data_IF_994647220666
#
_entry.id   IF_994647220666
#
_cell.length_a   1.000
_cell.length_b   1.000
_cell.length_c   1.000
_cell.angle_alpha   90.00
_cell.angle_beta   90.00
_cell.angle_gamma   90.00
#
_symmetry.space_group_name_H-M   'P 1'
#
loop_
_entity.id
_entity.type
_entity.pdbx_description
1 polymer ?
#
# COMPACT_ATOMS: atom_id res chain seq x y z
N UNK A 1 -13.29 19.70 74.29
CA UNK A 1 -13.79 19.78 73.09
C UNK A 1 -13.77 19.98 71.74
N UNK A 2 -13.81 19.37 71.43
CA UNK A 2 -14.61 18.88 70.16
C UNK A 2 -14.17 18.85 68.98
N UNK A 3 -12.89 18.29 68.37
CA UNK A 3 -13.10 18.77 66.20
C UNK A 3 -13.78 18.16 65.79
N UNK A 4 -14.66 18.26 64.95
CA UNK A 4 -15.20 16.83 64.43
C UNK A 4 -14.89 17.45 62.82
N UNK A 5 -13.41 16.38 62.14
CA UNK A 5 -13.04 16.21 60.81
C UNK A 5 -13.92 15.68 60.01
N UNK A 6 -14.78 16.67 59.09
CA UNK A 6 -15.50 16.58 58.07
C UNK A 6 -15.01 15.51 57.11
N UNK A 7 -14.77 14.21 56.57
CA UNK A 7 -13.91 13.39 55.72
C UNK A 7 -14.96 13.51 54.58
N UNK A 8 -14.84 14.34 53.64
CA UNK A 8 -15.14 14.74 52.24
C UNK A 8 -14.58 13.77 51.49
N UNK A 9 -15.67 12.37 51.28
CA UNK A 9 -15.19 10.95 50.21
C UNK A 9 -15.60 12.07 48.81
N UNK A 10 -14.90 12.02 48.21
CA UNK A 10 -14.58 12.05 46.84
C UNK A 10 -14.40 10.78 46.12
N UNK A 11 -16.18 10.32 45.74
CA UNK A 11 -16.17 9.32 45.35
C UNK A 11 -15.28 9.42 43.91
N UNK A 12 -14.34 9.17 43.23
CA UNK A 12 -13.46 9.38 42.01
C UNK A 12 -14.27 8.07 40.87
N UNK A 13 -14.93 8.57 40.38
CA UNK A 13 -15.82 6.83 39.20
C UNK A 13 -14.85 6.68 38.44
N UNK A 14 -14.26 5.54 38.21
CA UNK A 14 -13.81 5.13 37.90
C UNK A 14 -14.16 4.49 36.62
N UNK A 15 -14.31 5.77 35.73
CA UNK A 15 -14.67 5.43 34.13
C UNK A 15 -13.93 4.16 33.52
N UNK A 16 -14.09 2.79 34.09
CA UNK A 16 -13.71 1.34 33.47
C UNK A 16 -13.79 1.56 31.70
N UNK A 17 -12.83 2.80 31.17
CA UNK A 17 -12.63 2.19 29.58
C UNK A 17 -12.21 0.84 29.34
N UNK A 18 -12.75 -0.13 28.63
CA UNK A 18 -12.40 -1.63 28.30
C UNK A 18 -10.80 -2.13 27.68
N UNK A 19 -10.27 -1.68 29.10
CA UNK A 19 -8.82 -2.24 28.56
C UNK A 19 -8.47 -3.55 27.65
N UNK A 20 -9.01 -3.53 26.68
CA UNK A 20 -8.15 -4.47 25.60
C UNK A 20 -6.89 -4.65 26.38
N UNK A 21 -6.87 -5.54 27.11
CA UNK A 21 -5.69 -6.21 27.35
C UNK A 21 -4.52 -6.87 26.24
N UNK A 22 -4.61 -5.91 25.40
CA UNK A 22 -3.74 -5.95 24.27
C UNK A 22 -2.32 -7.44 24.38
N UNK A 23 -2.60 -8.01 25.28
CA UNK A 23 -1.88 -9.41 25.24
C UNK A 23 -1.37 -9.24 23.54
N UNK A 24 0.46 -9.45 22.82
CA UNK A 24 0.29 -9.38 21.93
C UNK A 24 0.00 -10.53 21.28
N UNK A 25 -1.16 -10.27 21.16
CA UNK A 25 -2.17 -11.47 20.88
C UNK A 25 -1.53 -11.69 19.33
N UNK A 26 -1.46 -13.21 19.71
CA UNK A 26 -0.86 -13.81 18.02
C UNK A 26 -2.47 -13.55 17.13
N UNK A 27 -3.53 -12.73 17.19
CA UNK A 27 -3.95 -12.34 16.14
C UNK A 27 -3.54 -11.18 15.64
N UNK A 28 -3.37 -9.73 16.21
CA UNK A 28 -2.42 -9.02 15.70
C UNK A 28 -1.03 -8.98 14.73
N UNK A 29 -0.50 -10.63 15.28
CA UNK A 29 0.58 -10.82 14.07
C UNK A 29 -0.05 -11.80 13.32
N UNK A 30 -0.99 -12.28 13.06
CA UNK A 30 -1.77 -13.44 11.95
C UNK A 30 -2.03 -12.10 10.93
N UNK A 31 -2.56 -10.83 11.68
CA UNK A 31 -3.22 -9.86 10.86
C UNK A 31 -1.74 -9.25 9.77
N UNK A 32 -1.16 -8.85 10.48
CA UNK A 32 0.15 -8.25 9.62
C UNK A 32 0.96 -9.14 9.15
N UNK A 33 0.99 -10.63 9.14
CA UNK A 33 1.34 -11.41 8.10
C UNK A 33 0.80 -11.13 7.12
N UNK A 34 -0.77 -12.26 7.21
CA UNK A 34 -1.85 -12.14 6.17
C UNK A 34 -2.00 -10.44 5.28
N UNK A 35 -1.56 -9.47 5.50
CA UNK A 35 -1.80 -7.83 5.16
C UNK A 35 -0.50 -7.90 4.26
N UNK A 36 0.42 -8.76 4.64
CA UNK A 36 1.92 -8.46 4.48
C UNK A 36 1.89 -9.52 2.76
N UNK A 37 0.92 -10.74 3.17
CA UNK A 37 0.75 -11.29 2.05
C UNK A 37 -0.36 -10.98 1.17
N UNK A 38 -0.86 -10.34 1.17
CA UNK A 38 -2.12 -9.81 0.56
C UNK A 38 -1.24 -8.71 -0.34
N UNK A 39 -0.57 -8.05 -0.04
CA UNK A 39 0.32 -6.78 -0.58
C UNK A 39 1.50 -7.57 -1.54
N UNK A 40 1.85 -8.65 -1.20
CA UNK A 40 3.07 -9.60 -2.03
C UNK A 40 1.97 -9.84 -3.52
N UNK A 41 0.96 -10.36 -3.23
CA UNK A 41 -0.51 -10.80 -4.04
C UNK A 41 -0.84 -9.77 -5.09
N UNK A 42 -0.83 -8.50 -4.27
CA UNK A 42 -1.31 -7.24 -4.85
C UNK A 42 -0.08 -6.70 -5.95
N UNK A 43 0.51 -6.27 -5.62
CA UNK A 43 2.00 -6.05 -6.21
C UNK A 43 2.56 -6.95 -7.35
N UNK A 44 2.51 -7.98 -7.32
CA UNK A 44 2.90 -9.11 -8.23
C UNK A 44 1.71 -8.95 -9.34
N UNK A 45 0.53 -9.44 -8.74
CA UNK A 45 -0.38 -9.61 -9.83
C UNK A 45 -0.42 -7.86 -10.55
N UNK A 46 -0.50 -6.36 -10.08
CA UNK A 46 -0.16 -5.25 -10.60
C UNK A 46 0.91 -5.63 -11.70
N UNK A 47 2.24 -5.97 -11.25
CA UNK A 47 3.27 -6.03 -12.17
C UNK A 47 2.89 -7.01 -13.53
N UNK A 48 2.59 -7.99 -13.28
CA UNK A 48 2.13 -9.02 -14.30
C UNK A 48 1.02 -8.70 -15.37
N UNK A 49 0.23 -7.70 -14.79
CA UNK A 49 -0.55 -7.71 -15.76
C UNK A 49 -0.29 -6.32 -16.28
N UNK A 50 0.50 -5.01 -15.71
CA UNK A 50 1.28 -3.69 -16.79
C UNK A 50 2.23 -4.71 -17.68
N UNK A 51 3.03 -5.65 -17.30
CA UNK A 51 3.98 -5.97 -18.29
C UNK A 51 3.57 -7.29 -19.32
N UNK A 52 2.35 -7.59 -19.30
CA UNK A 52 1.49 -8.63 -20.27
C UNK A 52 0.97 -7.60 -21.32
N UNK A 53 0.74 -6.46 -21.01
CA UNK A 53 -0.13 -5.62 -21.59
C UNK A 53 0.52 -5.10 -22.79
N UNK A 54 0.63 -6.00 -23.94
CA UNK A 54 0.88 -5.56 -24.95
C UNK A 54 -0.34 -5.36 -26.42
N UNK A 55 -0.39 -4.51 -26.92
CA UNK A 55 -1.51 -4.40 -28.02
C UNK A 55 -1.12 -4.28 -29.41
N UNK A 56 -0.22 -4.72 -30.39
CA UNK A 56 -0.01 -4.38 -31.54
C UNK A 56 -1.56 -3.93 -32.54
N UNK A 57 -1.97 -3.08 -32.98
CA UNK A 57 -2.62 -2.88 -33.97
C UNK A 57 -2.08 -2.21 -35.19
N UNK A 58 -2.42 -2.90 -36.55
CA UNK A 58 -1.70 -2.43 -37.65
C UNK A 58 -3.15 -1.06 -38.08
N UNK A 59 -2.25 -0.21 -38.60
CA UNK A 59 -3.20 0.87 -39.03
C UNK A 59 -3.39 1.07 -40.39
N UNK A 60 -4.83 0.28 -41.21
CA UNK A 60 -4.69 0.49 -42.93
C UNK A 60 -4.28 1.84 -43.48
N UNK A 61 -4.33 2.98 -42.84
CA UNK A 61 -3.73 4.15 -43.37
C UNK A 61 -2.23 4.45 -43.44
N UNK A 62 -1.51 3.86 -42.36
CA UNK A 62 -0.39 3.96 -42.23
C UNK A 62 0.31 2.74 -42.34
N UNK A 63 1.38 1.99 -43.01
CA UNK A 63 1.81 1.00 -42.90
C UNK A 63 3.00 0.85 -41.66
N UNK A 64 3.10 2.10 -40.73
CA UNK A 64 3.40 1.74 -39.44
C UNK A 64 2.92 0.82 -38.45
N UNK A 65 3.76 -0.56 -38.07
CA UNK A 65 3.05 -0.78 -36.88
C UNK A 65 3.23 -0.39 -35.99
N UNK A 66 2.34 0.29 -35.46
CA UNK A 66 2.51 0.76 -33.94
C UNK A 66 2.12 0.06 -32.87
N UNK A 67 2.65 -0.09 -31.95
CA UNK A 67 2.53 -1.27 -31.05
C UNK A 67 2.63 0.15 -29.58
N UNK A 68 1.16 -0.30 -28.55
CA UNK A 68 1.32 0.50 -27.62
C UNK A 68 1.59 -0.66 -26.76
N UNK A 69 3.17 -0.08 -25.91
CA UNK A 69 3.63 -0.49 -24.72
C UNK A 69 3.87 -0.16 -23.24
N UNK A 70 3.62 -0.43 -22.41
CA UNK A 70 3.83 -0.07 -20.96
C UNK A 70 5.35 0.85 -21.25
N UNK A 71 6.24 0.32 -22.08
CA UNK A 71 7.93 1.04 -22.41
C UNK A 71 7.83 2.66 -22.76
N UNK A 72 6.50 3.09 -23.69
CA UNK A 72 6.95 3.88 -24.21
C UNK A 72 6.56 5.05 -23.55
N UNK A 73 5.97 4.88 -22.22
CA UNK A 73 5.85 5.92 -21.30
C UNK A 73 6.44 5.84 -19.85
N UNK A 74 7.26 7.07 -20.06
CA UNK A 74 8.11 6.94 -18.25
C UNK A 74 7.24 6.68 -16.88
N UNK A 75 5.86 7.03 -17.45
CA UNK A 75 5.09 6.68 -15.53
C UNK A 75 4.97 5.37 -15.64
N UNK A 76 4.84 4.65 -16.66
CA UNK A 76 4.39 3.14 -16.58
C UNK A 76 5.83 2.39 -16.39
N UNK A 77 6.82 3.34 -16.52
CA UNK A 77 8.45 2.39 -16.30
C UNK A 77 8.28 2.48 -14.88
N UNK A 78 8.47 3.48 -14.29
CA UNK A 78 8.19 4.59 -13.16
C UNK A 78 7.28 3.27 -11.99
N UNK A 79 5.77 3.26 -12.60
CA UNK A 79 5.19 2.13 -11.66
C UNK A 79 5.39 0.85 -11.75
N UNK A 80 6.31 0.13 -12.68
CA UNK A 80 6.74 -1.10 -12.57
C UNK A 80 7.51 -1.66 -11.44
N UNK A 81 9.08 -0.12 -12.12
CA UNK A 81 10.14 -0.20 -10.81
C UNK A 81 9.32 0.24 -9.37
N UNK A 82 8.72 0.96 -9.15
CA UNK A 82 8.36 1.48 -7.72
C UNK A 82 7.39 -0.53 -6.99
N UNK A 83 6.83 -0.68 -7.81
CA UNK A 83 5.76 -1.95 -7.66
C UNK A 83 6.70 -3.10 -7.07
N UNK A 84 7.65 -3.11 -8.43
CA UNK A 84 8.79 -4.17 -7.83
C UNK A 84 9.81 -4.18 -6.90
N UNK A 85 9.98 -2.73 -6.29
CA UNK A 85 10.45 -2.41 -4.77
C UNK A 85 9.78 -3.08 -4.04
N UNK A 86 8.47 -2.15 -4.34
CA UNK A 86 7.24 -2.39 -3.27
C UNK A 86 6.99 -4.44 -2.73
N UNK A 87 7.35 -5.00 -3.95
CA UNK A 87 7.43 -6.45 -3.61
C UNK A 87 8.27 -7.39 -3.50
N UNK A 88 9.77 -6.93 -3.36
CA UNK A 88 10.64 -7.20 -3.04
C UNK A 88 11.06 -7.13 -1.39
N UNK A 89 9.99 -5.69 -1.41
CA UNK A 89 10.17 -5.38 0.68
C UNK A 89 8.96 -6.07 1.16
N UNK A 90 8.11 -6.26 0.41
CA UNK A 90 7.00 -7.17 1.03
C UNK A 90 7.51 -8.95 1.49
N UNK A 91 8.54 -8.89 0.46
CA UNK A 91 8.92 -10.28 0.88
C UNK A 91 10.02 -10.41 2.33
N UNK A 92 10.74 -9.31 2.76
CA UNK A 92 12.01 -8.95 3.21
C UNK A 92 11.13 -8.53 4.94
N UNK A 93 10.15 -7.60 4.50
CA UNK A 93 9.31 -7.52 5.90
C UNK A 93 8.23 -8.49 6.34
N UNK A 94 7.90 -9.46 5.30
CA UNK A 94 7.01 -10.71 6.03
C UNK A 94 8.33 -11.30 6.49
N UNK A 95 9.62 -11.67 6.39
CA UNK A 95 10.63 -12.72 6.63
C UNK A 95 11.04 -11.87 8.17
N UNK A 96 11.41 -10.55 8.33
CA UNK A 96 11.35 -10.15 9.55
C UNK A 96 10.29 -10.06 10.15
N UNK A 97 9.44 -10.29 10.51
CA UNK A 97 7.90 -10.51 10.93
C UNK A 97 8.01 -11.69 11.46
N UNK A 98 8.05 -12.36 10.53
CA UNK A 98 8.29 -14.06 11.21
C UNK A 98 9.41 -14.34 11.80
N UNK A 99 10.26 -13.86 11.77
CA UNK A 99 11.36 -14.37 12.26
C UNK A 99 11.79 -13.65 14.08
N UNK A 100 10.89 -12.65 13.92
CA UNK A 100 10.60 -11.82 15.74
C UNK A 100 9.66 -12.55 16.11
N UNK A 101 8.62 -13.30 15.28
CA UNK A 101 7.63 -14.08 16.05
C UNK A 101 8.29 -15.71 16.84
N UNK A 102 9.66 -16.11 15.65
CA UNK A 102 10.52 -17.28 16.44
C UNK A 102 10.75 -17.02 17.64
N UNK A 103 11.55 -15.48 18.03
CA UNK A 103 12.29 -15.36 18.87
C UNK A 103 11.41 -13.89 19.74
N UNK A 104 10.73 -14.36 20.74
CA UNK A 104 10.30 -13.23 21.07
C UNK A 104 11.36 -11.77 21.45
N UNK A 105 12.57 -12.61 22.49
CA UNK A 105 13.52 -11.46 22.87
C UNK A 105 14.18 -10.58 21.72
N UNK A 106 13.69 -11.05 20.45
CA UNK A 106 14.51 -10.22 19.12
C UNK A 106 13.44 -8.99 18.68
N UNK A 107 12.31 -9.18 19.44
CA UNK A 107 11.04 -8.06 18.93
C UNK A 107 11.41 -6.79 19.88
N UNK A 108 12.23 -5.97 19.36
CA UNK A 108 13.02 -4.62 20.21
C UNK A 108 12.10 -3.64 19.08
N UNK A 109 11.86 -2.67 20.03
CA UNK A 109 10.77 -1.72 19.68
C UNK A 109 11.51 -0.74 18.38
N UNK A 110 13.14 -1.21 18.76
CA UNK A 110 13.80 -0.69 17.29
C UNK A 110 12.99 -1.13 15.89
N UNK A 111 12.92 -2.83 15.91
CA UNK A 111 12.47 -3.40 14.83
C UNK A 111 11.03 -2.93 14.06
N UNK A 112 10.07 -2.79 14.98
CA UNK A 112 8.69 -2.00 14.89
C UNK A 112 9.09 -0.91 14.66
N UNK A 113 9.51 0.13 14.99
CA UNK A 113 9.61 1.70 14.26
C UNK A 113 10.17 1.55 12.96
N UNK A 114 11.42 0.28 12.81
CA UNK A 114 12.28 0.96 11.75
C UNK A 114 11.08 0.77 10.34
N UNK A 115 10.35 -0.92 10.88
CA UNK A 115 9.04 -1.68 10.08
C UNK A 115 7.97 -0.40 9.51
N UNK A 116 7.19 0.33 10.67
CA UNK A 116 6.60 1.43 10.77
C UNK A 116 7.09 2.34 9.49
N UNK A 117 8.49 2.98 9.62
CA UNK A 117 9.22 3.75 8.74
C UNK A 117 9.13 3.57 7.16
N UNK A 118 9.56 2.14 7.29
CA UNK A 118 9.80 1.44 5.87
C UNK A 118 8.52 1.59 4.97
N UNK A 119 7.67 1.09 6.19
CA UNK A 119 5.75 1.01 5.61
C UNK A 119 5.40 1.71 4.93
N UNK A 120 5.46 3.21 6.04
CA UNK A 120 5.18 4.52 5.25
C UNK A 120 6.33 5.21 4.44
N UNK A 121 7.34 5.12 4.00
CA UNK A 121 8.18 5.29 2.75
C UNK A 121 7.48 4.65 1.57
N UNK A 122 7.34 3.56 1.90
CA UNK A 122 6.49 2.24 0.77
C UNK A 122 5.55 2.76 0.13
N UNK A 123 4.57 3.84 1.47
CA UNK A 123 3.29 4.24 0.82
C UNK A 123 3.56 5.29 -0.32
N UNK A 124 4.01 5.89 0.49
CA UNK A 124 4.67 7.36 -0.83
C UNK A 124 5.24 6.52 -2.26
N UNK A 125 5.91 5.78 -2.01
CA UNK A 125 6.69 5.58 -3.87
C UNK A 125 5.30 5.03 -4.45
N UNK A 126 4.55 3.98 -3.49
CA UNK A 126 3.53 3.39 -4.32
C UNK A 126 2.43 4.35 -5.07
N UNK A 127 2.34 5.31 -4.10
CA UNK A 127 0.82 6.00 -4.22
C UNK A 127 1.50 6.93 -5.30
N UNK A 128 2.64 7.56 -5.17
CA UNK A 128 2.92 8.46 -6.40
C UNK A 128 3.23 7.52 -7.76
N UNK A 129 3.27 6.45 -7.92
CA UNK A 129 3.58 5.55 -8.66
C UNK A 129 2.19 5.68 -9.25
N UNK A 130 1.00 4.88 -8.37
CA UNK A 130 0.09 4.86 -8.88
C UNK A 130 -1.01 6.15 -9.36
N UNK A 131 -0.33 7.10 -8.93
CA UNK A 131 -1.00 8.67 -9.22
C UNK A 131 -0.49 9.10 -10.56
N UNK A 132 0.64 9.06 -10.82
CA UNK A 132 1.31 9.48 -12.14
C UNK A 132 1.00 8.77 -13.47
N UNK A 133 1.69 7.03 -13.03
CA UNK A 133 0.58 6.13 -14.16
C UNK A 133 -1.09 6.15 -14.24
N UNK A 134 -2.11 6.93 -13.30
CA UNK A 134 -3.58 6.82 -13.07
C UNK A 134 -3.74 8.16 -14.26
N UNK A 135 -2.51 9.41 -13.81
CA UNK A 135 -2.89 10.65 -14.21
C UNK A 135 -2.67 10.21 -15.60
N UNK A 136 -1.97 9.35 -16.38
CA UNK A 136 -1.38 9.29 -17.81
C UNK A 136 -2.31 7.82 -18.51
N UNK A 137 -2.88 7.31 -17.35
CA UNK A 137 -4.26 6.38 -17.84
C UNK A 137 -5.34 7.37 -18.48
N UNK A 138 -5.67 7.76 -17.22
CA UNK A 138 -6.75 9.55 -17.35
C UNK A 138 -6.46 10.14 -18.95
N UNK A 139 -5.69 10.40 -18.92
CA UNK A 139 -5.68 11.72 -20.44
C UNK A 139 -5.51 10.58 -21.47
N UNK A 140 -5.08 9.56 -21.60
CA UNK A 140 -5.47 8.27 -22.30
C UNK A 140 -6.58 7.86 -22.83
N UNK A 141 -7.42 7.63 -21.56
CA UNK A 141 -9.23 7.28 -22.02
C UNK A 141 -9.92 9.06 -22.41
N UNK A 142 -9.66 9.69 -22.12
CA UNK A 142 -10.39 11.33 -21.85
C UNK A 142 -9.95 12.02 -23.39
N UNK A 143 -8.39 11.93 -23.32
CA UNK A 143 -7.86 12.83 -24.10
C UNK A 143 -7.60 14.29 -23.26
N UNK A 144 -7.25 15.09 -24.26
CA UNK A 144 -6.95 16.81 -24.15
C UNK A 144 -7.76 17.13 -25.05
N UNK A 145 -8.55 18.18 -25.41
CA UNK A 145 -8.99 19.00 -26.25
C UNK A 145 -7.99 20.23 -26.34
N UNK A 146 -8.06 20.91 -25.16
CA UNK A 146 -7.12 22.31 -25.28
C UNK A 146 -5.68 21.83 -25.91
N UNK A 147 -5.15 20.73 -25.78
CA UNK A 147 -3.48 20.30 -26.26
C UNK A 147 -3.63 19.36 -27.80
N UNK A 148 -4.98 19.20 -27.93
CA UNK A 148 -5.32 18.42 -29.36
C UNK A 148 -4.91 16.78 -28.94
N UNK A 149 -4.89 16.17 -27.68
CA UNK A 149 -4.44 15.10 -27.40
C UNK A 149 -5.33 13.98 -28.07
N UNK A 150 -5.61 12.93 -28.84
CA UNK A 150 -6.49 12.05 -28.93
C UNK A 150 -6.62 11.49 -28.14
N UNK A 151 -7.75 10.33 -27.78
CA UNK A 151 -7.82 9.44 -27.18
C UNK A 151 -7.76 8.24 -27.67
N UNK A 152 -6.40 7.70 -27.17
CA UNK A 152 -5.48 6.62 -27.13
C UNK A 152 -6.48 4.94 -26.77
N UNK A 153 -7.12 4.95 -26.10
CA UNK A 153 -8.39 3.74 -25.52
C UNK A 153 -9.44 3.85 -26.69
N UNK A 154 -9.80 4.54 -27.71
CA UNK A 154 -10.63 4.34 -28.93
C UNK A 154 -9.97 3.41 -29.57
N UNK A 155 -8.45 3.34 -29.34
CA UNK A 155 -7.80 2.48 -30.71
C UNK A 155 -7.12 0.87 -29.71
N UNK A 156 -6.84 1.47 -28.61
CA UNK A 156 -6.44 0.07 -28.05
C UNK A 156 -6.88 0.37 -26.52
N UNK A 157 -8.09 -0.71 -26.73
CA UNK A 157 -9.32 -0.83 -25.43
C UNK A 157 -9.16 -1.83 -25.16
N UNK A 158 -8.47 -3.21 -25.03
CA UNK A 158 -7.75 -3.94 -24.05
C UNK A 158 -6.72 -3.65 -23.11
N UNK A 159 -5.62 -2.90 -23.71
CA UNK A 159 -4.86 -1.94 -23.27
C UNK A 159 -4.84 -1.28 -22.08
N UNK A 160 -6.03 -0.25 -22.57
CA UNK A 160 -6.57 0.62 -21.42
C UNK A 160 -7.01 -0.59 -20.53
N UNK A 161 -7.93 -1.25 -20.85
CA UNK A 161 -8.90 -2.09 -19.62
C UNK A 161 -7.87 -2.16 -18.64
N UNK A 162 -6.67 -3.39 -19.04
CA UNK A 162 -5.31 -3.88 -18.67
C UNK A 162 -4.99 -3.21 -17.45
N UNK A 163 -4.07 -1.55 -18.35
CA UNK A 163 -4.14 -0.80 -17.11
C UNK A 163 -4.46 -0.13 -16.48
N UNK A 164 -5.71 -0.20 -16.58
CA UNK A 164 -7.01 0.81 -15.39
C UNK A 164 -7.07 -0.65 -14.43
N UNK A 165 -7.11 -1.50 -14.80
CA UNK A 165 -6.88 -2.83 -13.52
C UNK A 165 -5.94 -3.14 -12.67
N UNK A 166 -4.54 -3.03 -12.92
CA UNK A 166 -3.21 -2.54 -12.72
C UNK A 166 -3.15 -1.97 -11.92
N UNK A 167 -3.38 -0.25 -12.35
CA UNK A 167 -4.05 0.47 -11.44
C UNK A 167 -4.48 0.69 -10.33
N UNK A 168 -5.66 -0.20 -10.43
CA UNK A 168 -7.21 -0.29 -9.34
C UNK A 168 -6.03 -1.00 -8.41
N UNK A 169 -5.41 -2.49 -8.88
CA UNK A 169 -5.32 -2.85 -7.70
C UNK A 169 -3.59 -2.69 -7.18
N UNK A 170 -3.30 -1.68 -7.80
CA UNK A 170 -1.96 -0.64 -6.96
C UNK A 170 -2.45 0.47 -5.90
N UNK A 171 -3.58 0.58 -6.22
CA UNK A 171 -4.55 1.54 -5.22
C UNK A 171 -4.55 0.66 -4.16
N UNK A 172 -5.30 -0.42 -4.22
CA UNK A 172 -5.66 -1.47 -3.12
C UNK A 172 -3.96 -1.91 -1.96
N UNK A 173 -3.27 -2.31 -2.86
CA UNK A 173 -1.74 -2.45 -2.51
C UNK A 173 -1.08 -1.00 -1.51
N UNK A 174 -1.40 -0.08 -2.08
CA UNK A 174 -1.30 1.49 -1.28
C UNK A 174 -2.20 1.43 -0.48
N UNK A 175 -3.00 1.19 0.04
CA UNK A 175 -4.53 1.46 1.08
C UNK A 175 -3.50 0.17 2.29
N UNK A 176 -3.34 -1.47 1.87
CA UNK A 176 -2.99 -1.70 2.59
C UNK A 176 -1.40 -1.55 3.24
N UNK A 177 -0.39 -1.22 2.57
CA UNK A 177 0.59 -0.41 3.34
C UNK A 177 0.19 0.94 4.32
N UNK A 178 -0.61 1.58 4.17
CA UNK A 178 -1.11 2.28 4.89
C UNK A 178 -1.56 1.60 6.30
N UNK A 179 -2.34 0.61 5.95
CA UNK A 179 -2.64 0.03 7.27
C UNK A 179 -1.75 -0.73 8.02
N UNK A 180 -0.77 -1.33 7.20
CA UNK A 180 0.21 -1.93 8.13
C UNK A 180 1.05 -1.10 8.74
N UNK A 181 1.32 0.31 8.26
CA UNK A 181 2.00 1.78 8.98
C UNK A 181 1.63 1.91 10.16
N UNK A 182 -0.12 2.10 10.20
CA UNK A 182 -1.02 2.17 11.27
C UNK A 182 -0.61 1.28 12.55
N UNK A 183 -0.90 0.37 11.80
CA UNK A 183 -0.97 -0.66 13.03
C UNK A 183 0.40 -1.28 13.58
N UNK A 184 2.05 -1.31 12.98
CA UNK A 184 2.92 -1.01 13.33
C UNK A 184 3.29 0.19 14.46
N UNK A 185 2.50 1.68 14.25
CA UNK A 185 3.04 2.56 14.93
C UNK A 185 2.08 2.42 16.00
N UNK A 186 0.35 1.43 16.11
CA UNK A 186 -0.40 1.98 17.32
C UNK A 186 0.49 1.05 17.89
N UNK A 187 0.85 -0.42 17.14
CA UNK A 187 1.89 -1.66 18.46
C UNK A 187 3.07 -0.99 18.99
N UNK A 188 3.55 -0.43 18.56
CA UNK A 188 4.74 0.66 19.22
C UNK A 188 4.60 1.45 20.55
N UNK A 189 3.27 2.25 19.79
CA UNK A 189 2.82 3.47 20.75
C UNK A 189 2.05 2.46 22.44
N UNK A 190 1.38 1.33 21.50
CA UNK A 190 1.09 0.63 23.33
C UNK A 190 2.25 0.03 23.77
N UNK A 191 3.67 0.01 23.38
CA UNK A 191 4.77 -0.88 24.08
C UNK A 191 5.31 0.04 24.63
N UNK A 192 5.30 1.36 24.54
CA UNK A 192 6.45 2.49 25.43
C UNK A 192 5.23 3.04 26.25
N UNK A 193 3.73 3.18 26.36
CA UNK A 193 3.05 3.32 27.89
C UNK A 193 2.94 2.18 28.30
#
# INVERSE_FOLDING_TARGET
>A
MGSDETKSTIDTEKTTVPGGSCTTSKSCWMVQVVLRLFLFAATLTSIVVMVTSKQSKTIPIFPFHTQAKFTHSPAFIYFVVALSVACFYSIISTLATLSAFKKPSSCSAVLLLNLAIMDAVMVGIVASATGASGGVAYIGLKGNKNVRWRKICDLYDTFCHHVGGAIAVSLVASIILLLLSIISVLSLYKRIR
#
